data_IF_760252407238
#
_entry.id   IF_760252407238
#
_cell.length_a   1.000
_cell.length_b   1.000
_cell.length_c   1.000
_cell.angle_alpha   90.00
_cell.angle_beta   90.00
_cell.angle_gamma   90.00
#
_symmetry.space_group_name_H-M   'P 1'
#
loop_
_entity.id
_entity.type
_entity.pdbx_description
1 polymer ?
#
# COMPACT_ATOMS: atom_id res chain seq x y z
N UNK A 1 -6.45 -5.54 -20.17
CA UNK A 1 -6.92 -4.77 -19.84
C UNK A 1 -5.33 -4.93 -19.19
N UNK A 2 -4.49 -4.17 -18.77
CA UNK A 2 -3.65 -4.49 -17.56
C UNK A 2 -4.02 -4.37 -16.25
N UNK A 3 -4.09 -5.55 -14.93
CA UNK A 3 -4.10 -5.16 -13.72
C UNK A 3 -3.12 -4.42 -13.09
N UNK A 4 -3.24 -3.53 -12.38
CA UNK A 4 -2.53 -2.83 -11.40
C UNK A 4 -2.73 -3.43 -9.66
N UNK A 5 -2.07 -4.33 -9.06
CA UNK A 5 -2.35 -4.68 -7.93
C UNK A 5 -2.15 -3.51 -6.78
N UNK A 6 -3.37 -3.04 -5.89
CA UNK A 6 -3.41 -2.76 -5.22
C UNK A 6 -3.63 -3.18 -3.28
N UNK A 7 -2.45 -3.34 -3.35
CA UNK A 7 -2.12 -4.19 -1.91
C UNK A 7 -2.35 -3.65 -0.72
N UNK A 8 -3.14 -3.51 0.67
CA UNK A 8 -2.89 -2.77 1.44
C UNK A 8 -3.27 -3.81 2.83
N UNK A 9 -2.87 -3.50 4.30
CA UNK A 9 -3.43 -3.20 5.38
C UNK A 9 -3.99 -2.07 5.82
N UNK A 10 -5.28 -2.09 6.53
CA UNK A 10 -5.84 -0.85 6.67
C UNK A 10 -6.33 -1.75 8.28
N UNK A 11 -6.12 -0.33 9.61
CA UNK A 11 -6.89 -0.94 10.51
C UNK A 11 -7.84 -0.01 11.06
N UNK A 12 -8.15 0.85 10.87
CA UNK A 12 -9.20 1.99 11.56
C UNK A 12 -9.26 2.72 9.86
N UNK A 13 -9.17 2.57 8.69
CA UNK A 13 -9.31 2.59 7.32
C UNK A 13 -8.84 3.83 6.28
N UNK A 14 -8.18 4.34 6.95
CA UNK A 14 -7.13 5.54 6.61
C UNK A 14 -6.15 4.86 5.58
N UNK A 15 -5.73 4.17 5.47
CA UNK A 15 -4.85 3.61 4.56
C UNK A 15 -5.42 2.77 3.12
N UNK A 16 -7.11 2.60 3.40
CA UNK A 16 -8.03 2.25 2.56
C UNK A 16 -8.55 2.97 2.08
N UNK A 17 -8.75 4.23 2.46
CA UNK A 17 -9.10 5.73 2.14
C UNK A 17 -8.31 5.77 0.77
N UNK A 18 -7.12 6.03 0.85
CA UNK A 18 -5.85 6.26 0.23
C UNK A 18 -5.93 4.98 -0.88
N UNK A 19 -5.96 3.67 -0.82
CA UNK A 19 -5.92 2.32 -1.59
C UNK A 19 -7.05 2.81 -2.22
N UNK A 20 -8.45 3.49 -2.38
CA UNK A 20 -9.20 3.35 -2.90
C UNK A 20 -9.09 4.60 -3.70
N UNK A 21 -8.13 5.68 -3.09
CA UNK A 21 -8.31 6.75 -4.13
C UNK A 21 -7.04 6.11 -5.14
N UNK A 22 -6.14 5.55 -4.74
CA UNK A 22 -5.11 5.16 -5.77
C UNK A 22 -5.76 4.47 -6.58
N UNK A 23 -6.61 3.90 -6.28
CA UNK A 23 -7.33 2.55 -7.75
C UNK A 23 -8.72 3.81 -8.65
N UNK A 24 -8.53 4.35 -7.94
CA UNK A 24 -9.40 5.34 -8.81
C UNK A 24 -8.47 6.26 -9.87
N UNK A 25 -6.88 6.81 -9.74
CA UNK A 25 -6.22 7.21 -10.65
C UNK A 25 -6.10 6.22 -11.61
N UNK A 26 -5.59 4.96 -11.32
CA UNK A 26 -5.13 3.97 -12.20
C UNK A 26 -6.49 3.49 -13.02
N UNK A 27 -7.62 3.44 -12.71
CA UNK A 27 -9.05 3.87 -13.65
C UNK A 27 -9.26 4.30 -14.23
N UNK A 28 -8.48 5.53 -13.89
CA UNK A 28 -8.37 7.09 -15.24
C UNK A 28 -7.39 6.46 -16.37
N UNK A 29 -6.37 6.00 -16.09
CA UNK A 29 -5.94 5.16 -17.12
C UNK A 29 -5.93 4.59 -18.14
N UNK A 30 -6.18 5.05 -19.36
CA UNK A 30 -6.83 3.91 -20.53
C UNK A 30 -6.33 2.59 -20.41
N UNK A 31 -7.50 1.89 -20.60
CA UNK A 31 -6.42 0.18 -20.36
C UNK A 31 -5.94 -0.16 -19.29
N UNK A 32 -5.77 -0.07 -18.24
CA UNK A 32 -5.50 -0.30 -16.72
C UNK A 32 -6.94 -0.26 -16.35
N UNK A 33 -6.15 -1.38 -15.24
CA UNK A 33 -7.56 -1.56 -14.00
C UNK A 33 -7.02 -1.72 -12.48
N UNK A 34 -7.55 -1.52 -11.43
CA UNK A 34 -7.06 -1.37 -10.32
C UNK A 34 -7.75 -2.88 -9.53
N UNK A 35 -7.17 -3.72 -9.14
CA UNK A 35 -7.01 -4.86 -7.94
C UNK A 35 -6.78 -4.52 -6.85
N UNK A 36 -8.00 -4.21 -6.05
CA UNK A 36 -7.87 -3.87 -4.40
C UNK A 36 -7.92 -5.10 -3.95
N UNK A 37 -7.10 -5.74 -2.90
CA UNK A 37 -6.40 -6.58 -2.07
C UNK A 37 -6.05 -6.10 -0.63
N UNK A 38 -6.41 -7.37 0.33
CA UNK A 38 -6.36 -6.97 1.77
C UNK A 38 -5.01 -8.17 2.01
N UNK A 39 -4.55 -8.61 3.53
CA UNK A 39 -4.56 -9.33 4.11
C UNK A 39 -5.24 -9.23 5.31
N UNK A 40 -4.83 -10.49 6.25
CA UNK A 40 -5.44 -11.01 7.35
C UNK A 40 -4.62 -9.86 8.13
N UNK A 41 -5.04 -9.96 9.61
CA UNK A 41 -4.64 -10.23 10.88
C UNK A 41 -4.03 -11.10 11.05
N UNK A 42 -3.09 -10.70 11.94
CA UNK A 42 -1.88 -11.63 12.45
C UNK A 42 -2.49 -11.97 14.30
N UNK A 43 -2.95 -13.56 13.93
CA UNK A 43 -3.43 -13.96 15.55
C UNK A 43 -2.54 -14.19 16.28
N UNK A 44 -2.78 -13.69 17.94
CA UNK A 44 -1.49 -14.45 18.55
C UNK A 44 -1.42 -15.84 18.51
N UNK A 45 -2.84 -16.68 18.54
CA UNK A 45 -2.81 -17.74 18.64
C UNK A 45 -2.39 -18.94 17.12
N UNK A 46 -2.21 -19.85 17.14
CA UNK A 46 -1.80 -20.38 15.51
C UNK A 46 -2.36 -20.76 15.87
N UNK A 47 -3.74 -20.27 15.04
CA UNK A 47 -5.15 -20.96 14.59
C UNK A 47 -5.51 -19.84 13.49
N UNK A 48 -6.28 -20.47 12.54
CA UNK A 48 -7.06 -19.69 11.49
C UNK A 48 -8.32 -18.45 12.50
N UNK A 49 -7.76 -17.52 12.96
CA UNK A 49 -8.70 -16.51 13.32
C UNK A 49 -9.70 -15.79 13.03
N UNK A 50 -9.33 -15.80 11.54
CA UNK A 50 -10.08 -14.46 10.73
C UNK A 50 -10.99 -15.57 9.86
N UNK A 51 -12.27 -15.12 8.84
CA UNK A 51 -12.96 -15.82 8.34
C UNK A 51 -11.77 -15.57 6.84
N UNK A 52 -12.09 -16.99 5.85
CA UNK A 52 -11.52 -17.04 4.83
C UNK A 52 -12.24 -15.94 3.62
N UNK A 53 -12.83 -15.19 3.85
CA UNK A 53 -13.23 -13.67 3.17
C UNK A 53 -13.54 -13.00 4.27
N UNK A 54 -13.28 -11.43 3.87
CA UNK A 54 -12.96 -10.25 4.64
C UNK A 54 -14.76 -9.78 5.06
N UNK A 55 -15.06 -9.88 5.79
CA UNK A 55 -16.37 -9.40 6.33
C UNK A 55 -16.53 -7.41 5.77
N UNK A 56 -16.10 -6.74 5.43
CA UNK A 56 -15.57 -5.38 4.95
C UNK A 56 -14.06 -5.28 3.77
N UNK A 57 -14.78 -5.22 2.86
CA UNK A 57 -13.57 -4.57 2.44
C UNK A 57 -12.89 -5.33 1.48
N UNK A 58 -11.70 -5.26 0.57
CA UNK A 58 -11.16 -5.79 -0.71
C UNK A 58 -11.72 -7.61 0.02
N UNK A 59 -11.46 -8.48 -0.88
CA UNK A 59 -10.88 -10.15 -0.90
C UNK A 59 -9.60 -9.96 -0.45
N UNK A 60 -9.14 -11.12 0.30
CA UNK A 60 -7.67 -11.35 0.98
C UNK A 60 -6.97 -11.63 -0.34
N UNK A 61 -6.12 -11.04 -0.56
CA UNK A 61 -4.58 -11.16 -1.63
C UNK A 61 -4.63 -13.00 -1.73
N UNK A 62 -4.27 -13.50 -3.20
CA UNK A 62 -4.09 -15.00 -3.78
C UNK A 62 -2.66 -14.86 -4.25
N UNK A 63 -2.10 -15.66 -4.37
CA UNK A 63 -0.63 -15.64 -5.18
C UNK A 63 -0.84 -15.09 -6.30
N UNK A 64 -2.17 -15.91 -7.39
CA UNK A 64 -2.21 -15.39 -8.38
C UNK A 64 -2.71 -13.94 -8.61
N UNK A 65 -2.98 -13.44 -7.32
CA UNK A 65 -2.95 -11.71 -7.55
C UNK A 65 -1.71 -11.32 -8.11
N UNK A 66 -0.82 -11.56 -7.69
CA UNK A 66 0.65 -11.38 -7.71
C UNK A 66 1.47 -11.73 -9.41
N UNK A 67 1.27 -12.79 -9.50
CA UNK A 67 1.05 -13.68 -10.99
C UNK A 67 0.55 -12.55 -11.71
N UNK A 68 -0.37 -12.38 -12.12
CA UNK A 68 -1.42 -11.90 -12.83
C UNK A 68 -0.84 -10.25 -13.04
N UNK A 69 -0.70 -9.53 -12.11
CA UNK A 69 -0.69 -8.13 -11.77
C UNK A 69 0.66 -7.25 -12.91
N UNK A 70 0.35 -6.56 -13.61
CA UNK A 70 1.28 -5.52 -14.27
C UNK A 70 2.04 -5.04 -13.34
N UNK A 71 1.82 -4.60 -12.70
CA UNK A 71 2.48 -3.60 -11.22
C UNK A 71 1.70 -3.57 -10.20
N UNK A 72 2.32 -2.94 -9.12
CA UNK A 72 1.96 -3.22 -7.58
C UNK A 72 2.31 -1.70 -6.80
N UNK A 73 0.74 -1.31 -6.02
CA UNK A 73 0.84 -0.38 -4.94
C UNK A 73 0.92 -0.97 -3.74
N UNK A 74 1.63 -0.86 -2.88
CA UNK A 74 1.78 -1.25 -1.59
C UNK A 74 1.39 -0.56 -0.69
N UNK A 75 0.78 -0.76 0.23
CA UNK A 75 0.20 0.07 1.47
C UNK A 75 -0.01 -0.64 2.97
N UNK A 76 0.54 0.24 3.95
CA UNK A 76 0.63 -0.31 5.75
C UNK A 76 0.44 0.79 6.08
N UNK A 77 -0.22 1.20 7.26
CA UNK A 77 -0.46 1.75 8.40
C UNK A 77 1.22 1.91 9.12
N UNK A 78 1.63 3.03 9.35
CA UNK A 78 3.13 3.41 10.17
C UNK A 78 2.70 2.41 11.85
N UNK A 79 3.88 1.70 11.58
CA UNK A 79 4.01 0.95 13.13
C UNK A 79 5.68 1.20 13.41
N UNK A 80 5.93 1.94 14.05
CA UNK A 80 6.88 2.35 14.92
C UNK A 80 8.30 2.58 13.65
N UNK A 81 7.84 3.23 12.67
CA UNK A 81 8.50 4.08 11.44
C UNK A 81 8.34 2.26 10.08
N UNK A 82 8.15 1.53 10.35
CA UNK A 82 7.53 0.00 9.45
C UNK A 82 6.61 0.07 8.99
N UNK A 83 6.14 -1.21 8.56
CA UNK A 83 4.97 -1.76 7.82
C UNK A 83 4.10 -2.60 8.89
N UNK A 84 3.28 -2.51 9.15
CA UNK A 84 2.29 -3.56 10.40
C UNK A 84 2.47 -4.83 10.22
N UNK A 85 2.87 -5.76 11.07
CA UNK A 85 2.88 -7.06 10.88
C UNK A 85 2.28 -7.95 10.14
N UNK A 86 1.19 -7.85 10.05
CA UNK A 86 0.00 -8.41 8.94
C UNK A 86 0.65 -8.50 7.12
N UNK A 87 0.77 -6.60 6.82
CA UNK A 87 1.58 -7.02 5.63
C UNK A 87 3.45 -7.21 5.71
N UNK A 88 3.79 -7.43 6.86
CA UNK A 88 5.31 -8.23 6.78
C UNK A 88 5.55 -9.46 6.41
N UNK A 89 4.42 -10.56 7.18
CA UNK A 89 3.96 -11.61 7.32
C UNK A 89 3.17 -12.00 6.14
N UNK A 90 2.61 -11.64 5.62
CA UNK A 90 2.39 -11.87 3.69
C UNK A 90 3.30 -11.60 3.20
N UNK A 91 4.25 -10.68 3.30
CA UNK A 91 6.10 -10.37 2.26
C UNK A 91 6.43 -12.02 2.96
N UNK A 92 6.76 -12.19 3.75
CA UNK A 92 7.62 -13.21 4.44
C UNK A 92 7.41 -14.68 3.46
N UNK A 93 5.69 -15.11 3.65
CA UNK A 93 5.30 -15.80 2.43
C UNK A 93 5.65 -15.92 1.16
N UNK A 94 6.14 -15.35 0.44
CA UNK A 94 6.28 -14.96 -0.94
C UNK A 94 7.62 -15.46 -1.26
N UNK A 95 7.79 -16.36 -0.52
CA UNK A 95 9.46 -17.21 -0.92
C UNK A 95 9.59 -17.46 -2.20
N UNK A 96 8.43 -17.88 -2.29
CA UNK A 96 8.21 -18.78 -3.69
C UNK A 96 8.32 -17.92 -5.16
N UNK A 97 7.25 -16.91 -5.08
CA UNK A 97 6.95 -15.86 -6.15
C UNK A 97 8.35 -15.37 -6.20
N UNK A 98 9.21 -14.94 -5.22
CA UNK A 98 10.80 -14.31 -5.47
C UNK A 98 11.76 -15.10 -5.85
N UNK A 99 11.73 -16.27 -5.73
CA UNK A 99 12.40 -17.37 -6.46
C UNK A 99 12.22 -17.87 -8.19
N UNK A 100 10.90 -17.37 -7.72
CA UNK A 100 10.43 -17.92 -9.72
C UNK A 100 10.37 -16.25 -10.07
N UNK A 101 11.00 -15.12 -9.72
CA UNK A 101 10.42 -13.82 -10.22
C UNK A 101 9.56 -13.37 -10.98
N UNK A 102 8.38 -13.76 -10.05
CA UNK A 102 6.95 -13.52 -10.32
C UNK A 102 6.63 -11.98 -10.61
N UNK A 103 7.60 -11.03 -9.17
CA UNK A 103 7.20 -9.66 -9.63
C UNK A 103 8.04 -9.06 -10.50
N UNK A 104 9.70 -9.32 -10.80
CA UNK A 104 10.97 -9.01 -11.30
C UNK A 104 10.28 -7.94 -12.53
N UNK A 105 11.29 -6.61 -12.27
CA UNK A 105 10.82 -6.02 -13.73
C UNK A 105 9.58 -5.14 -13.74
N UNK A 106 8.34 -5.37 -12.75
CA UNK A 106 7.01 -5.41 -12.62
C UNK A 106 7.11 -3.57 -11.79
N UNK A 107 6.52 -2.51 -12.17
CA UNK A 107 6.69 -1.19 -11.86
C UNK A 107 6.09 -1.46 -9.96
N UNK A 108 6.58 -0.95 -9.00
CA UNK A 108 5.86 -0.55 -7.67
C UNK A 108 6.13 0.77 -6.99
N UNK A 109 4.89 1.45 -6.45
CA UNK A 109 4.63 2.39 -5.62
C UNK A 109 3.97 1.86 -4.26
N UNK A 110 4.82 2.60 -3.17
CA UNK A 110 4.21 2.80 -1.98
C UNK A 110 3.68 3.88 -1.47
N UNK A 111 2.75 3.25 -0.34
CA UNK A 111 1.75 4.26 0.43
C UNK A 111 1.37 4.10 2.01
N UNK A 112 1.36 5.11 2.83
CA UNK A 112 1.08 4.67 3.86
C UNK A 112 0.24 5.52 4.65
N UNK A 113 0.11 5.32 6.15
CA UNK A 113 -0.75 6.40 6.98
C UNK A 113 -0.12 6.50 8.16
N UNK A 114 -0.47 7.50 8.85
CA UNK A 114 0.03 7.85 10.17
C UNK A 114 -0.99 8.71 11.01
N UNK A 115 -0.69 8.76 12.55
CA UNK A 115 -1.84 9.75 13.38
C UNK A 115 -0.94 11.28 13.55
N UNK A 116 0.57 11.35 12.78
CA UNK A 116 1.36 12.40 12.61
C UNK A 116 2.32 12.96 11.45
N UNK A 117 1.92 14.25 10.68
CA UNK A 117 2.92 14.49 10.05
C UNK A 117 4.62 13.59 9.93
N UNK A 118 5.70 13.77 11.35
CA UNK A 118 6.31 13.27 11.64
C UNK A 118 6.67 11.97 12.58
N UNK A 119 4.94 11.13 12.18
CA UNK A 119 4.73 9.94 12.68
C UNK A 119 5.59 8.69 11.99
N UNK A 120 6.46 9.09 11.22
CA UNK A 120 7.46 7.71 10.35
C UNK A 120 6.81 7.55 9.35
N UNK A 121 5.92 8.10 8.64
CA UNK A 121 5.77 8.10 6.96
C UNK A 121 6.82 7.60 6.43
N UNK A 122 7.65 8.19 6.23
CA UNK A 122 8.86 8.01 5.19
C UNK A 122 9.60 7.37 5.50
N UNK A 123 9.87 7.00 7.02
CA UNK A 123 10.66 5.61 7.22
C UNK A 123 10.17 4.01 6.83
N UNK A 124 8.54 4.44 6.98
CA UNK A 124 7.40 2.90 6.63
C UNK A 124 7.57 2.99 5.35
N UNK A 125 7.61 3.85 4.38
CA UNK A 125 7.72 4.18 2.81
C UNK A 125 9.06 3.17 2.32
N UNK A 126 9.95 3.50 3.16
CA UNK A 126 11.60 3.27 2.51
C UNK A 126 11.56 1.62 2.93
N UNK A 127 11.06 1.74 4.03
CA UNK A 127 11.05 0.27 4.78
C UNK A 127 10.15 -0.64 3.84
N UNK A 128 8.86 -0.30 3.29
CA UNK A 128 8.22 -1.04 2.44
C UNK A 128 8.95 -1.41 0.95
N UNK A 129 9.78 -0.44 0.50
CA UNK A 129 10.43 -0.91 -0.89
C UNK A 129 11.42 -1.70 -0.78
N UNK A 130 12.23 -2.02 0.15
CA UNK A 130 13.26 -2.69 0.23
C UNK A 130 12.64 -4.32 0.07
N UNK A 131 11.78 -4.68 0.76
CA UNK A 131 11.33 -6.49 -0.01
C UNK A 131 10.59 -6.77 -1.36
N UNK A 132 9.96 -4.95 -1.77
CA UNK A 132 10.20 -5.11 -3.56
C UNK A 132 11.13 -4.74 -3.90
N UNK A 133 12.40 -4.08 -3.96
CA UNK A 133 13.89 -4.50 -4.54
C UNK A 133 14.12 -5.46 -4.51
N UNK A 134 13.86 -6.36 -3.35
CA UNK A 134 14.57 -7.83 -3.15
C UNK A 134 13.66 -8.93 -4.35
N UNK A 135 12.58 -8.19 -4.35
CA UNK A 135 11.62 -9.16 -5.53
C UNK A 135 11.80 -8.72 -6.72
N UNK A 136 13.01 -7.87 -6.89
CA UNK A 136 13.45 -7.24 -8.56
C UNK A 136 12.45 -6.10 -9.30
N UNK A 137 11.65 -5.68 -8.35
CA UNK A 137 10.38 -4.82 -9.14
C UNK A 137 11.48 -3.09 -9.06
N UNK A 138 10.52 -2.57 -9.99
CA UNK A 138 11.40 -1.39 -10.19
C UNK A 138 10.02 0.04 -9.34
N UNK A 139 10.93 0.92 -8.47
CA UNK A 139 10.31 1.37 -7.69
C UNK A 139 10.17 2.93 -8.05
N UNK A 140 8.92 3.55 -8.03
CA UNK A 140 8.24 4.67 -8.43
C UNK A 140 8.17 5.56 -7.13
N UNK A 141 8.23 6.64 -7.15
CA UNK A 141 7.50 7.75 -6.18
C UNK A 141 7.26 8.90 -6.98
N UNK A 142 6.99 9.95 -6.03
CA UNK A 142 6.15 11.08 -6.57
C UNK A 142 7.31 12.58 -7.00
N UNK A 143 7.21 13.00 -8.29
CA UNK A 143 8.13 13.75 -8.78
C UNK A 143 7.61 15.18 -8.08
N UNK A 144 8.57 15.95 -7.73
CA UNK A 144 8.56 17.59 -7.46
C UNK A 144 7.70 18.25 -8.24
N UNK A 145 7.46 17.71 -9.80
CA UNK A 145 6.89 18.81 -10.53
C UNK A 145 5.60 18.45 -9.84
N UNK A 146 5.23 17.67 -8.80
CA UNK A 146 3.94 18.22 -8.21
C UNK A 146 3.77 18.87 -7.20
N UNK A 147 3.11 20.07 -7.16
CA UNK A 147 3.10 21.46 -6.23
C UNK A 147 2.53 20.79 -4.91
N UNK A 148 2.16 20.08 -5.04
CA UNK A 148 1.35 19.69 -3.48
C UNK A 148 2.26 19.15 -2.58
N UNK A 149 3.69 18.75 -3.35
CA UNK A 149 4.50 18.46 -2.18
C UNK A 149 5.53 18.86 -1.30
N UNK A 150 5.34 20.65 -2.31
CA UNK A 150 6.07 21.73 -1.53
C UNK A 150 4.93 22.42 -0.41
N UNK A 151 3.49 21.99 -0.97
CA UNK A 151 2.63 23.17 0.36
C UNK A 151 1.88 22.08 1.15
N UNK A 152 1.78 20.81 0.94
CA UNK A 152 0.88 20.49 2.17
C UNK A 152 1.17 20.23 3.24
N UNK A 153 0.04 20.72 4.54
CA UNK A 153 0.52 20.54 5.67
C UNK A 153 -0.05 19.00 6.08
N UNK A 154 -0.18 18.29 5.47
CA UNK A 154 -0.81 17.11 5.60
C UNK A 154 0.18 15.93 5.46
N UNK A 155 -0.24 14.79 4.62
CA UNK A 155 0.14 13.37 4.09
C UNK A 155 0.85 14.27 2.78
N UNK A 156 1.77 13.36 2.35
CA UNK A 156 2.29 13.69 0.92
C UNK A 156 3.60 13.37 1.10
N UNK A 157 5.03 12.98 0.16
CA UNK A 157 6.01 12.47 0.46
C UNK A 157 6.44 12.26 -1.21
N UNK A 158 7.76 12.37 -1.46
CA UNK A 158 8.53 11.97 -3.13
C UNK A 158 8.75 10.51 -2.60
N UNK A 159 8.55 10.12 -1.24
CA UNK A 159 8.73 8.26 -1.85
C UNK A 159 7.45 7.43 -1.98
N UNK A 160 5.83 8.33 -1.53
CA UNK A 160 4.98 7.44 -1.56
C UNK A 160 3.62 8.97 -1.21
N UNK A 161 2.28 8.21 -2.25
CA UNK A 161 1.30 9.14 -1.08
C UNK A 161 1.37 8.68 0.87
N UNK A 162 0.80 9.80 1.36
CA UNK A 162 0.96 9.09 2.43
C UNK A 162 -0.48 10.41 3.24
N UNK A 163 -1.09 9.59 4.20
CA UNK A 163 -2.13 10.41 4.96
C UNK A 163 -1.74 10.85 6.37
N UNK A 164 -2.29 11.54 6.86
CA UNK A 164 -2.06 12.07 8.26
C UNK A 164 -3.70 11.89 8.80
N UNK A 165 -3.79 11.26 9.58
CA UNK A 165 -5.53 11.04 9.88
C UNK A 165 -5.52 11.22 11.48
N UNK A 166 -4.54 11.88 12.12
CA UNK A 166 -4.81 12.66 13.48
C UNK A 166 -4.73 11.50 14.45
N UNK A 167 -4.69 11.92 15.45
CA UNK A 167 -4.79 10.57 16.94
C UNK A 167 -6.23 9.92 17.12
N UNK A 168 -7.02 10.36 16.32
CA UNK A 168 -8.83 9.77 16.11
C UNK A 168 -8.67 8.51 15.16
N UNK A 169 -7.27 8.88 13.91
CA UNK A 169 -7.52 7.75 13.09
C UNK A 169 -9.10 8.05 11.86
N UNK A 170 -9.07 9.69 11.63
CA UNK A 170 -9.62 9.95 10.59
C UNK A 170 -9.71 9.48 9.36
N UNK A 171 -10.50 8.63 8.72
CA UNK A 171 -9.79 8.36 7.39
C UNK A 171 -9.97 9.37 5.82
N UNK A 172 -10.98 11.04 6.49
CA UNK A 172 -11.03 11.58 5.13
C UNK A 172 -9.75 11.74 4.96
N UNK A 173 -9.37 12.24 3.35
CA UNK A 173 -7.94 12.60 2.86
C UNK A 173 -8.23 14.16 3.00
N UNK A 174 -7.00 15.29 3.14
CA UNK A 174 -6.95 15.89 2.54
C UNK A 174 -7.31 16.57 1.19
N UNK A 175 -7.33 17.61 0.55
CA UNK A 175 -7.81 17.60 -1.17
C UNK A 175 -5.99 17.75 -1.76
N UNK A 176 -4.84 18.15 -1.15
CA UNK A 176 -3.52 17.69 -1.24
C UNK A 176 -3.19 16.19 -1.28
N UNK A 177 -3.56 15.37 -0.32
CA UNK A 177 -3.23 14.32 0.20
C UNK A 177 -4.27 13.16 -1.19
N UNK A 178 -5.18 13.54 -1.59
CA UNK A 178 -5.95 12.96 -2.48
C UNK A 178 -5.41 13.96 -3.97
N UNK A 179 -4.53 14.30 -3.84
CA UNK A 179 -4.37 14.66 -5.40
C UNK A 179 -3.06 13.81 -5.67
N UNK A 180 -2.38 13.64 -4.19
CA UNK A 180 -0.84 13.18 -4.66
C UNK A 180 -1.08 11.25 -4.45
N UNK A 181 -2.10 10.88 -4.23
CA UNK A 181 -2.99 9.24 -3.98
C UNK A 181 -3.47 9.20 -5.72
#
# INVERSE_FOLDING_TARGET
MQDILVLYYSHRGSVRALAERIARGIESVPGMQARLRTVPRVSTVCEASEPGVPDHGAPYVEAIDLAECAGLALGSPVRFGNMAAPMKYFLDGTIAEWHNGTLAGKPACVFTASASPHGGNETTLLSMMLPLLHHGMLLMGLPFTEPDLTTTAGGGTPYGASHVSGSGGDPLLGEAESRLA
#
